data_IF_210691997537
#
_entry.id   IF_210691997537
#
_cell.length_a   1.000
_cell.length_b   1.000
_cell.length_c   1.000
_cell.angle_alpha   90.00
_cell.angle_beta   90.00
_cell.angle_gamma   90.00
#
_symmetry.space_group_name_H-M   'P 1'
#
loop_
_entity.id
_entity.type
_entity.pdbx_description
1 polymer ?
#
# COMPACT_ATOMS: atom_id res chain seq x y z
N UNK A 1 -0.67 -16.70 -18.82
CA UNK A 1 -0.35 -17.99 -19.95
C UNK A 1 -0.36 -17.85 -21.14
N UNK A 2 -1.80 -17.38 -22.00
CA UNK A 2 -2.51 -16.71 -22.81
C UNK A 2 -1.31 -15.46 -23.97
N UNK A 3 -0.63 -14.85 -22.99
CA UNK A 3 0.28 -13.95 -23.35
C UNK A 3 1.95 -14.86 -23.87
N UNK A 4 1.39 -15.69 -23.79
CA UNK A 4 3.44 -16.78 -23.68
C UNK A 4 3.40 -17.46 -25.06
N UNK A 5 1.87 -17.83 -25.33
CA UNK A 5 1.21 -18.79 -26.66
C UNK A 5 1.32 -18.14 -28.23
N UNK A 6 1.46 -16.82 -28.35
CA UNK A 6 1.56 -16.30 -29.73
C UNK A 6 2.76 -16.59 -30.47
N UNK A 7 3.85 -16.94 -29.39
CA UNK A 7 5.60 -16.86 -29.76
C UNK A 7 5.97 -18.18 -30.12
N UNK A 8 5.10 -19.24 -30.16
CA UNK A 8 5.50 -20.46 -30.32
C UNK A 8 6.55 -21.69 -29.32
N UNK A 9 6.09 -20.55 -27.85
CA UNK A 9 7.17 -21.89 -26.69
C UNK A 9 5.66 -22.15 -25.77
N UNK A 10 5.68 -23.22 -25.26
CA UNK A 10 4.75 -23.79 -24.68
C UNK A 10 4.94 -23.86 -23.31
N UNK A 11 4.22 -23.17 -22.76
CA UNK A 11 4.49 -22.53 -21.14
C UNK A 11 4.02 -23.43 -20.65
N UNK A 12 5.06 -23.97 -19.64
CA UNK A 12 4.56 -25.25 -18.34
C UNK A 12 4.70 -24.98 -17.14
N UNK A 13 3.79 -24.79 -16.30
CA UNK A 13 3.03 -23.76 -15.19
C UNK A 13 3.79 -25.13 -14.29
N UNK A 14 5.28 -24.78 -13.49
CA UNK A 14 5.75 -25.52 -12.29
C UNK A 14 4.86 -24.95 -11.16
N UNK A 15 4.23 -26.14 -10.29
CA UNK A 15 3.40 -26.26 -9.42
C UNK A 15 4.33 -26.18 -7.76
N UNK A 16 3.68 -26.14 -6.55
CA UNK A 16 4.34 -26.55 -5.25
C UNK A 16 4.82 -28.34 -5.37
N UNK A 17 4.03 -29.24 -5.89
CA UNK A 17 4.76 -30.37 -6.54
C UNK A 17 5.75 -30.99 -7.44
N UNK A 18 5.80 -30.01 -8.54
CA UNK A 18 7.03 -30.38 -9.44
C UNK A 18 8.51 -29.93 -8.75
N UNK A 19 9.22 -31.17 -8.28
CA UNK A 19 10.28 -31.00 -7.55
C UNK A 19 11.45 -30.56 -8.56
N UNK A 20 11.59 -31.21 -9.66
CA UNK A 20 12.46 -30.86 -10.54
C UNK A 20 12.30 -30.04 -12.12
N UNK A 21 12.73 -29.46 -12.53
CA UNK A 21 12.85 -28.56 -13.86
C UNK A 21 12.56 -29.96 -15.08
N UNK A 22 11.81 -29.53 -15.93
CA UNK A 22 11.60 -30.18 -16.99
C UNK A 22 13.05 -29.98 -17.70
N UNK A 23 13.46 -31.37 -18.53
CA UNK A 23 14.76 -30.96 -19.07
C UNK A 23 14.89 -29.73 -20.03
N UNK A 24 14.08 -29.23 -21.01
CA UNK A 24 14.04 -28.62 -21.96
C UNK A 24 13.48 -27.14 -21.55
N UNK A 25 13.77 -27.02 -20.10
CA UNK A 25 13.42 -25.36 -19.98
C UNK A 25 14.79 -24.48 -20.25
N UNK A 26 14.54 -23.63 -21.33
CA UNK A 26 15.29 -22.53 -21.61
C UNK A 26 14.90 -21.57 -20.80
N UNK A 27 13.84 -21.20 -20.07
CA UNK A 27 14.53 -19.64 -19.10
C UNK A 27 12.81 -20.05 -18.16
N UNK A 28 12.94 -19.43 -16.89
CA UNK A 28 11.92 -19.63 -16.28
C UNK A 28 11.39 -17.93 -15.86
N UNK A 29 10.30 -17.99 -15.88
CA UNK A 29 9.33 -16.80 -15.19
C UNK A 29 8.75 -16.88 -14.21
N UNK A 30 9.53 -16.29 -12.94
CA UNK A 30 8.42 -15.98 -11.26
C UNK A 30 8.09 -14.90 -11.40
N UNK A 31 6.91 -15.31 -11.03
CA UNK A 31 5.84 -14.19 -10.34
C UNK A 31 6.21 -14.68 -8.88
N UNK A 32 6.37 -13.32 -8.37
CA UNK A 32 6.60 -13.18 -6.72
C UNK A 32 5.21 -12.35 -6.14
N UNK A 33 4.85 -13.16 -5.69
CA UNK A 33 3.33 -12.91 -4.97
C UNK A 33 3.01 -11.71 -3.70
N UNK A 34 2.71 -10.58 -3.49
CA UNK A 34 2.46 -9.78 -2.39
C UNK A 34 2.55 -10.06 -1.22
N UNK A 35 1.73 -11.48 -0.81
CA UNK A 35 1.69 -12.17 0.11
C UNK A 35 3.02 -12.70 0.97
N UNK A 36 3.59 -12.19 1.51
CA UNK A 36 4.93 -12.66 2.82
C UNK A 36 4.85 -13.82 2.55
N UNK A 37 3.97 -14.85 2.74
CA UNK A 37 4.12 -16.44 2.91
C UNK A 37 4.67 -16.85 1.73
N UNK A 38 3.80 -16.35 0.41
CA UNK A 38 3.87 -16.68 -1.02
C UNK A 38 5.36 -16.29 -1.82
N UNK A 39 5.82 -15.12 -0.81
CA UNK A 39 6.57 -14.06 -1.90
C UNK A 39 7.77 -15.60 -0.96
N UNK A 40 8.13 -15.14 0.23
CA UNK A 40 9.03 -15.94 0.63
C UNK A 40 9.33 -17.43 0.06
N UNK A 41 8.07 -18.41 -0.24
CA UNK A 41 8.45 -19.54 -0.34
C UNK A 41 8.59 -19.77 -1.75
N UNK A 42 8.01 -18.58 -2.55
CA UNK A 42 8.49 -18.65 -4.11
C UNK A 42 10.13 -18.14 -4.20
N UNK A 43 10.36 -17.16 -3.45
CA UNK A 43 11.89 -16.59 -3.49
C UNK A 43 12.67 -18.07 -2.89
N UNK A 44 12.56 -19.04 -2.25
CA UNK A 44 13.14 -19.74 -1.74
C UNK A 44 13.17 -20.85 -2.35
N UNK A 45 12.13 -21.27 -3.46
CA UNK A 45 12.26 -22.61 -4.43
C UNK A 45 13.13 -21.66 -5.60
N UNK A 46 12.89 -20.70 -6.46
CA UNK A 46 13.83 -20.19 -7.26
C UNK A 46 14.99 -20.14 -6.95
N UNK A 47 15.29 -20.13 -5.72
CA UNK A 47 16.94 -20.49 -4.94
C UNK A 47 17.53 -21.63 -5.50
N UNK A 48 16.71 -22.40 -4.83
CA UNK A 48 16.68 -24.14 -5.05
C UNK A 48 17.10 -24.29 -6.50
N UNK A 49 16.28 -23.92 -7.51
CA UNK A 49 16.33 -24.05 -8.87
C UNK A 49 17.16 -23.62 -9.31
N UNK A 50 18.07 -22.03 -9.16
CA UNK A 50 19.42 -21.19 -9.30
C UNK A 50 20.62 -22.56 -9.08
N UNK A 51 20.37 -22.87 -7.85
CA UNK A 51 20.88 -24.20 -7.05
C UNK A 51 21.70 -25.46 -8.03
N UNK A 52 20.44 -25.91 -8.39
CA UNK A 52 20.19 -27.05 -8.96
C UNK A 52 20.66 -27.25 -10.83
N UNK A 53 20.66 -25.71 -10.93
CA UNK A 53 21.39 -25.95 -12.60
C UNK A 53 22.64 -26.06 -12.17
N UNK A 54 23.19 -26.80 -13.84
CA UNK A 54 24.69 -26.85 -13.83
C UNK A 54 25.51 -25.63 -14.81
N UNK A 55 24.61 -24.49 -15.25
CA UNK A 55 24.74 -23.60 -15.75
C UNK A 55 23.43 -22.25 -14.97
N UNK A 56 24.03 -21.06 -15.17
CA UNK A 56 23.43 -20.11 -15.04
C UNK A 56 21.85 -19.87 -16.09
N UNK A 57 20.94 -20.45 -15.00
CA UNK A 57 19.71 -20.59 -15.39
C UNK A 57 19.01 -19.15 -15.57
N UNK A 58 18.61 -18.70 -16.81
CA UNK A 58 17.56 -17.42 -17.81
C UNK A 58 16.21 -17.53 -16.28
N UNK A 59 16.22 -16.45 -15.94
CA UNK A 59 15.30 -16.58 -14.64
C UNK A 59 14.48 -14.70 -15.07
N UNK A 60 13.25 -14.61 -15.00
CA UNK A 60 12.97 -12.99 -14.82
C UNK A 60 11.64 -13.74 -13.86
N UNK A 61 12.30 -12.66 -12.62
CA UNK A 61 11.14 -12.06 -11.46
C UNK A 61 10.30 -11.11 -12.29
N UNK A 62 8.88 -11.22 -11.97
CA UNK A 62 7.99 -10.12 -12.22
C UNK A 62 7.63 -10.06 -10.63
N UNK A 63 7.77 -8.62 -10.06
CA UNK A 63 7.71 -8.11 -8.67
C UNK A 63 7.34 -7.02 -8.79
N UNK A 64 7.02 -6.81 -7.25
CA UNK A 64 6.68 -5.33 -6.91
C UNK A 64 7.74 -4.92 -5.89
N UNK A 65 9.00 -6.29 -5.53
CA UNK A 65 9.66 -5.81 -4.63
C UNK A 65 11.26 -4.66 -4.86
N UNK A 66 11.25 -4.19 -3.79
CA UNK A 66 12.68 -3.43 -4.58
C UNK A 66 13.58 -4.42 -5.16
N UNK A 67 14.48 -4.28 -6.44
CA UNK A 67 15.27 -5.17 -7.26
C UNK A 67 16.54 -5.07 -5.82
N UNK A 68 17.23 -4.17 -4.95
CA UNK A 68 18.02 -4.42 -4.35
C UNK A 68 17.67 -5.05 -2.88
N UNK A 69 16.36 -5.64 -2.73
CA UNK A 69 16.26 -6.06 -1.89
C UNK A 69 16.28 -7.65 -2.32
N UNK A 70 15.55 -7.90 -3.28
CA UNK A 70 15.66 -9.04 -4.08
C UNK A 70 17.14 -9.53 -4.25
N UNK A 71 17.95 -8.66 -4.73
CA UNK A 71 19.35 -9.33 -4.94
C UNK A 71 20.16 -9.44 -3.61
N UNK A 72 19.79 -8.80 -2.69
CA UNK A 72 20.46 -9.00 -1.65
C UNK A 72 20.02 -10.48 -0.86
N UNK A 73 18.93 -10.37 -1.08
CA UNK A 73 18.08 -11.75 -0.45
C UNK A 73 18.58 -12.97 -1.04
N UNK A 74 18.80 -12.98 -2.68
CA UNK A 74 18.66 -14.33 -3.26
C UNK A 74 20.74 -14.22 -3.16
N UNK A 75 21.45 -13.52 -3.34
CA UNK A 75 23.11 -14.06 -2.79
C UNK A 75 22.58 -14.66 -1.48
N UNK A 76 22.38 -14.41 -0.55
CA UNK A 76 22.09 -14.71 0.34
C UNK A 76 21.45 -16.70 0.43
N UNK A 77 20.76 -16.98 -0.20
CA UNK A 77 20.06 -18.03 -0.54
C UNK A 77 21.13 -18.65 -1.29
N UNK A 78 21.93 -18.42 -2.63
CA UNK A 78 22.32 -19.03 -3.41
C UNK A 78 24.09 -19.46 -3.20
N UNK A 79 24.33 -20.74 -3.42
CA UNK A 79 25.86 -20.77 -3.05
C UNK A 79 26.72 -19.99 -3.82
N UNK A 80 26.71 -19.69 -4.81
CA UNK A 80 27.02 -19.31 -5.72
C UNK A 80 27.04 -18.37 -6.78
N UNK A 81 27.57 -17.25 -6.47
CA UNK A 81 27.15 -15.72 -7.26
C UNK A 81 27.11 -15.79 -8.74
N UNK A 82 27.51 -16.66 -9.59
CA UNK A 82 27.55 -17.03 -10.58
C UNK A 82 26.34 -17.53 -11.37
N UNK A 83 25.39 -18.57 -10.47
CA UNK A 83 24.58 -18.85 -10.46
C UNK A 83 23.45 -17.71 -11.36
N UNK A 84 23.17 -16.19 -10.05
CA UNK A 84 22.69 -15.20 -10.43
C UNK A 84 22.91 -14.40 -11.87
N UNK A 85 23.95 -14.41 -12.71
CA UNK A 85 24.40 -13.52 -13.85
C UNK A 85 23.05 -13.96 -14.52
N UNK A 86 22.56 -14.72 -15.13
CA UNK A 86 21.24 -15.00 -16.05
C UNK A 86 20.03 -14.21 -15.30
N UNK A 87 19.56 -13.84 -14.07
CA UNK A 87 18.57 -13.55 -13.34
C UNK A 87 18.04 -11.72 -13.94
N UNK A 88 17.08 -11.64 -14.22
CA UNK A 88 16.68 -10.46 -14.56
C UNK A 88 15.22 -9.95 -13.36
N UNK A 89 15.14 -8.55 -13.81
CA UNK A 89 13.41 -8.66 -13.00
C UNK A 89 12.71 -7.51 -13.70
N UNK A 90 11.81 -7.52 -13.75
CA UNK A 90 10.48 -6.09 -13.98
C UNK A 90 9.62 -6.04 -13.25
N UNK A 91 8.93 -5.32 -13.04
CA UNK A 91 7.71 -4.70 -12.54
C UNK A 91 6.28 -5.41 -12.63
N UNK A 92 5.68 -6.05 -12.00
CA UNK A 92 4.80 -7.44 -12.53
C UNK A 92 3.53 -6.18 -12.60
N UNK A 93 3.61 -4.77 -12.41
CA UNK A 93 2.32 -3.95 -13.01
C UNK A 93 3.20 -3.18 -14.18
N UNK A 94 3.98 -3.62 -14.79
CA UNK A 94 3.95 -2.68 -16.17
C UNK A 94 2.60 -3.25 -17.27
N UNK A 95 2.65 -2.03 -17.89
CA UNK A 95 1.39 -2.21 -18.83
C UNK A 95 1.20 -3.63 -19.66
N UNK A 96 0.36 -4.39 -20.09
CA UNK A 96 0.16 -5.95 -20.63
C UNK A 96 1.17 -5.74 -22.06
N UNK A 97 1.38 -4.96 -23.01
CA UNK A 97 2.23 -5.25 -24.21
C UNK A 97 3.48 -4.99 -23.56
N UNK A 98 4.10 -4.30 -22.99
CA UNK A 98 5.35 -4.34 -22.10
C UNK A 98 5.60 -5.58 -21.56
N UNK A 99 4.70 -6.20 -20.96
CA UNK A 99 4.72 -7.68 -19.79
C UNK A 99 5.13 -8.72 -20.91
N UNK A 100 3.98 -8.55 -22.46
CA UNK A 100 3.85 -9.26 -23.69
C UNK A 100 5.31 -9.25 -24.35
N UNK A 101 5.62 -8.60 -24.61
CA UNK A 101 7.09 -8.08 -25.14
C UNK A 101 7.84 -9.29 -24.22
N UNK A 102 8.03 -8.16 -22.74
CA UNK A 102 9.08 -9.13 -21.82
C UNK A 102 8.95 -11.03 -21.72
N UNK A 103 7.61 -11.21 -21.86
CA UNK A 103 7.13 -12.70 -21.70
C UNK A 103 7.63 -13.46 -22.95
N UNK A 104 7.31 -13.06 -24.26
CA UNK A 104 7.55 -13.54 -25.78
C UNK A 104 8.93 -13.45 -26.08
N UNK A 105 9.61 -11.98 -25.96
CA UNK A 105 11.07 -12.63 -26.57
C UNK A 105 11.83 -13.27 -25.72
N UNK A 106 12.90 -13.77 -26.05
CA UNK A 106 14.11 -14.05 -25.53
C UNK A 106 14.69 -12.26 -24.98
N UNK A 107 15.07 -12.49 -23.91
CA UNK A 107 15.14 -10.91 -22.92
C UNK A 107 16.06 -9.86 -23.78
N UNK A 108 15.57 -8.68 -24.39
CA UNK A 108 16.56 -7.99 -25.31
C UNK A 108 18.17 -7.63 -24.73
N UNK A 109 18.53 -7.43 -25.80
CA UNK A 109 20.17 -7.63 -25.62
C UNK A 109 20.22 -5.81 -25.11
N UNK A 110 21.13 -5.75 -23.97
CA UNK A 110 21.11 -4.70 -22.95
C UNK A 110 20.23 -4.56 -21.99
N UNK A 111 18.74 -5.15 -22.02
CA UNK A 111 18.24 -5.73 -20.76
C UNK A 111 18.80 -5.73 -19.23
N UNK A 112 18.92 -4.48 -18.64
CA UNK A 112 19.43 -4.95 -17.06
C UNK A 112 19.37 -6.11 -16.53
N UNK A 113 20.53 -6.47 -15.69
CA UNK A 113 20.52 -7.54 -15.34
C UNK A 113 19.53 -7.22 -13.61
N UNK A 114 19.39 -8.01 -13.09
CA UNK A 114 19.06 -7.82 -11.64
C UNK A 114 20.09 -7.41 -10.87
N UNK A 115 21.14 -7.54 -10.52
CA UNK A 115 22.61 -6.34 -10.00
C UNK A 115 22.68 -5.48 -10.27
N UNK A 116 22.45 -5.06 -12.04
CA UNK A 116 22.47 -3.55 -12.50
C UNK A 116 21.26 -2.94 -11.92
N UNK A 117 20.23 -3.37 -12.16
CA UNK A 117 18.87 -2.38 -11.41
C UNK A 117 19.11 -2.42 -9.86
N UNK A 118 19.24 -3.52 -9.27
CA UNK A 118 19.87 -3.43 -7.62
C UNK A 118 21.11 -2.37 -7.45
N UNK A 119 22.01 -2.22 -8.24
CA UNK A 119 23.25 -0.97 -8.05
C UNK A 119 22.67 0.06 -8.30
N UNK A 120 21.73 0.08 -9.08
CA UNK A 120 20.70 1.84 -9.41
C UNK A 120 19.80 1.89 -8.35
N UNK A 121 19.39 1.26 -8.25
CA UNK A 121 18.44 1.61 -6.94
C UNK A 121 19.07 1.89 -5.48
N UNK A 122 20.23 1.25 -5.19
CA UNK A 122 21.12 1.42 -3.83
C UNK A 122 21.64 2.93 -4.55
N UNK A 123 22.44 2.68 -5.37
CA UNK A 123 22.91 4.10 -5.34
C UNK A 123 21.53 5.53 -5.27
N UNK A 124 20.72 5.34 -5.89
CA UNK A 124 19.26 5.99 -5.71
C UNK A 124 18.92 6.45 -4.27
N UNK A 125 18.88 5.34 -3.55
CA UNK A 125 18.66 5.21 -2.00
C UNK A 125 19.51 5.59 -1.22
N UNK A 126 20.89 5.83 -1.59
CA UNK A 126 22.19 6.04 -0.74
C UNK A 126 22.58 5.17 0.25
N UNK A 127 21.80 3.82 -0.10
CA UNK A 127 22.27 2.61 0.71
C UNK A 127 21.38 1.28 -0.01
N UNK A 128 22.14 0.19 0.25
CA UNK A 128 21.55 -1.15 0.13
C UNK A 128 20.93 -1.78 0.88
N UNK A 129 19.80 -1.87 0.51
CA UNK A 129 18.82 -2.94 1.40
C UNK A 129 19.27 -4.11 1.52
N UNK A 130 19.32 -4.55 3.18
CA UNK A 130 19.74 -5.87 4.01
C UNK A 130 18.94 -7.19 3.25
N UNK A 131 19.11 -7.60 2.55
CA UNK A 131 18.80 -9.06 2.41
C UNK A 131 18.01 -9.93 3.62
N UNK A 132 16.96 -11.43 3.17
CA UNK A 132 17.20 -11.98 4.23
C UNK A 132 18.23 -13.31 4.05
N UNK A 133 18.88 -13.75 4.83
CA UNK A 133 19.62 -14.71 5.16
C UNK A 133 19.03 -16.21 4.99
N UNK A 134 19.75 -17.19 4.49
CA UNK A 134 18.87 -18.60 4.73
C UNK A 134 18.32 -18.85 5.90
N UNK A 135 18.89 -18.68 7.17
CA UNK A 135 18.53 -18.73 8.68
C UNK A 135 17.34 -17.83 8.64
N UNK A 136 17.22 -16.51 8.56
CA UNK A 136 16.28 -15.90 8.82
C UNK A 136 15.18 -15.79 7.89
N UNK A 137 15.07 -16.16 6.67
CA UNK A 137 14.33 -16.48 5.87
C UNK A 137 13.62 -18.09 6.07
N UNK A 138 13.90 -19.07 6.52
CA UNK A 138 13.29 -19.83 7.10
C UNK A 138 12.57 -19.78 8.44
N UNK A 139 13.41 -18.86 9.01
CA UNK A 139 13.02 -18.79 10.60
C UNK A 139 11.61 -17.68 10.01
N UNK A 140 11.68 -16.94 9.13
CA UNK A 140 10.43 -16.05 8.56
C UNK A 140 9.66 -16.69 8.57
N UNK A 141 9.47 -17.68 7.76
CA UNK A 141 8.24 -18.95 6.83
C UNK A 141 7.92 -19.67 8.01
N UNK A 142 8.52 -20.26 9.22
CA UNK A 142 7.65 -20.71 9.79
C UNK A 142 7.27 -20.30 11.36
N UNK A 143 7.31 -18.75 11.04
CA UNK A 143 6.89 -17.81 11.69
C UNK A 143 5.07 -17.67 11.25
N UNK A 144 5.37 -17.24 9.59
CA UNK A 144 4.28 -17.27 8.93
C UNK A 144 3.00 -18.11 9.14
N UNK A 145 3.65 -19.58 8.86
CA UNK A 145 3.29 -20.49 9.00
C UNK A 145 2.30 -21.31 9.68
N UNK A 146 2.98 -19.83 11.53
CA UNK A 146 2.03 -20.60 12.35
C UNK A 146 3.16 -21.31 12.64
N UNK A 147 4.10 -22.08 12.74
CA UNK A 147 4.47 -22.87 14.00
C UNK A 147 5.00 -22.06 15.23
N UNK A 148 5.11 -23.05 16.26
CA UNK A 148 5.36 -22.85 17.49
C UNK A 148 7.18 -22.90 17.38
N UNK A 149 7.33 -21.77 18.14
CA UNK A 149 9.42 -21.75 18.28
C UNK A 149 9.50 -22.56 18.76
N UNK A 150 9.30 -23.50 19.72
CA UNK A 150 9.74 -24.91 20.20
C UNK A 150 9.84 -25.75 19.16
N UNK A 151 8.46 -26.30 18.38
CA UNK A 151 8.59 -26.89 17.24
C UNK A 151 9.63 -26.65 16.20
N UNK A 152 10.07 -25.25 15.83
CA UNK A 152 10.41 -24.53 14.93
C UNK A 152 12.16 -25.05 15.20
N UNK A 153 12.26 -24.45 16.48
CA UNK A 153 13.79 -25.14 16.60
C UNK A 153 14.35 -26.51 16.99
N UNK A 154 13.47 -26.99 17.43
CA UNK A 154 13.59 -28.30 17.84
C UNK A 154 13.79 -29.42 16.29
N UNK A 155 12.86 -28.97 15.32
CA UNK A 155 13.20 -29.03 14.18
C UNK A 155 14.05 -28.60 13.15
N UNK A 156 14.73 -27.49 13.19
CA UNK A 156 16.30 -27.05 13.00
C UNK A 156 17.47 -27.42 13.33
N UNK A 157 17.46 -28.34 14.64
CA UNK A 157 18.21 -28.77 15.79
C UNK A 157 18.89 -27.32 16.01
N UNK A 158 18.44 -26.01 16.65
CA UNK A 158 19.19 -24.61 16.95
C UNK A 158 18.29 -24.63 18.46
N UNK A 159 19.06 -23.66 18.93
CA UNK A 159 18.09 -22.96 20.58
C UNK A 159 17.20 -22.03 20.18
N UNK A 160 16.09 -22.47 21.36
CA UNK A 160 15.06 -20.99 20.84
C UNK A 160 15.74 -19.55 20.81
N UNK A 161 16.61 -19.33 21.42
CA UNK A 161 17.30 -17.83 21.40
C UNK A 161 17.99 -17.47 20.16
N UNK A 162 18.40 -18.62 19.40
CA UNK A 162 19.30 -18.28 18.17
C UNK A 162 17.58 -18.36 16.74
N UNK A 163 16.81 -19.03 17.38
CA UNK A 163 15.53 -19.25 16.47
C UNK A 163 15.27 -17.21 16.52
N UNK A 164 14.91 -17.19 17.46
CA UNK A 164 14.21 -15.90 18.03
C UNK A 164 15.51 -14.76 17.37
N UNK A 165 16.31 -14.76 17.67
CA UNK A 165 17.41 -13.87 16.90
C UNK A 165 17.21 -13.99 15.48
N UNK A 166 17.13 -14.85 14.63
CA UNK A 166 17.00 -15.26 13.32
C UNK A 166 15.26 -14.76 13.23
N UNK A 167 14.32 -14.89 13.65
CA UNK A 167 13.02 -14.35 13.47
C UNK A 167 12.87 -12.93 13.54
N UNK A 168 13.71 -12.35 14.83
CA UNK A 168 13.54 -10.58 14.99
C UNK A 168 14.29 -10.21 13.48
N UNK A 169 15.97 -10.47 13.23
CA UNK A 169 16.84 -9.86 12.12
C UNK A 169 16.05 -9.77 11.14
N UNK A 170 15.33 -10.97 10.82
CA UNK A 170 14.66 -11.17 9.71
C UNK A 170 13.57 -10.43 9.38
N UNK A 171 12.41 -10.20 10.39
CA UNK A 171 11.66 -9.27 10.37
C UNK A 171 11.52 -8.04 10.59
N UNK A 172 12.68 -7.51 10.86
CA UNK A 172 13.54 -5.99 10.91
C UNK A 172 13.77 -5.82 9.03
N UNK A 173 14.19 -6.39 8.53
CA UNK A 173 14.73 -6.78 7.39
C UNK A 173 13.49 -6.50 6.53
N UNK A 174 12.51 -7.42 6.83
CA UNK A 174 10.90 -7.69 6.01
C UNK A 174 10.20 -6.50 6.15
N UNK A 175 10.09 -5.39 7.38
CA UNK A 175 9.15 -4.32 7.78
C UNK A 175 9.56 -3.27 6.84
N UNK A 176 11.00 -3.42 6.58
CA UNK A 176 11.25 -1.93 5.97
C UNK A 176 10.94 -1.67 4.16
N UNK A 177 10.72 -3.55 3.55
CA UNK A 177 9.92 -3.15 2.57
C UNK A 177 8.61 -4.25 2.18
N UNK A 178 7.75 -4.48 2.98
CA UNK A 178 6.40 -4.68 3.43
C UNK A 178 5.65 -4.21 4.40
N UNK A 179 5.04 -3.13 4.39
CA UNK A 179 4.80 -2.24 5.54
C UNK A 179 3.37 -3.50 5.85
N UNK A 180 2.94 -4.12 5.99
CA UNK A 180 1.70 -4.81 5.91
C UNK A 180 2.50 -5.98 7.03
N UNK A 181 3.77 -6.45 7.08
CA UNK A 181 4.42 -6.86 8.16
C UNK A 181 4.71 -6.04 9.34
N UNK A 182 4.73 -4.85 9.53
CA UNK A 182 5.13 -4.09 10.02
C UNK A 182 3.91 -4.45 11.22
N UNK A 183 2.19 -4.44 10.72
CA UNK A 183 1.20 -4.68 10.97
C UNK A 183 1.19 -5.45 11.66
N UNK A 184 1.60 -7.16 11.43
CA UNK A 184 1.30 -8.10 11.92
C UNK A 184 2.52 -8.43 13.24
N UNK A 185 3.45 -7.62 12.99
CA UNK A 185 4.64 -7.83 13.66
C UNK A 185 4.94 -6.32 14.41
N UNK A 186 3.96 -5.62 15.13
CA UNK A 186 4.64 -4.21 15.48
C UNK A 186 5.81 -4.35 16.89
N UNK A 187 6.88 -3.82 16.23
CA UNK A 187 8.18 -3.95 17.25
C UNK A 187 9.14 -4.75 16.83
N UNK A 188 10.15 -4.61 16.10
CA UNK A 188 11.40 -5.26 16.32
C UNK A 188 12.22 -5.54 17.69
N UNK A 189 11.25 -5.24 18.42
CA UNK A 189 11.10 -5.91 19.96
C UNK A 189 10.59 -6.77 20.46
N UNK A 190 10.77 -7.96 20.03
CA UNK A 190 10.03 -9.46 20.65
C UNK A 190 10.28 -9.51 22.20
N UNK A 191 10.03 -8.62 22.96
CA UNK A 191 10.05 -9.07 24.31
C UNK A 191 8.85 -10.42 24.73
N UNK A 192 9.21 -11.57 24.98
CA UNK A 192 8.27 -12.35 24.88
C UNK A 192 7.12 -11.89 25.91
N UNK A 193 6.16 -11.25 24.86
CA UNK A 193 4.67 -11.46 24.94
C UNK A 193 4.32 -11.96 24.24
N UNK A 194 2.98 -12.87 25.00
CA UNK A 194 2.14 -14.17 25.09
C UNK A 194 1.33 -14.01 23.44
N UNK A 195 1.86 -15.10 22.72
CA UNK A 195 1.01 -15.45 21.46
C UNK A 195 -0.07 -14.72 21.57
N UNK A 196 -0.25 -13.39 21.19
CA UNK A 196 -1.45 -13.20 21.15
C UNK A 196 -2.30 -11.79 20.09
N UNK A 197 -2.00 -12.06 18.62
CA UNK A 197 -2.68 -11.12 18.12
C UNK A 197 -3.96 -12.37 17.20
N UNK A 198 -3.89 -13.56 16.98
CA UNK A 198 -4.83 -13.89 15.96
C UNK A 198 -5.41 -15.32 16.49
N UNK A 199 -4.91 -15.63 17.64
CA UNK A 199 -6.02 -16.60 18.28
C UNK A 199 -6.78 -15.56 19.51
N UNK A 200 -6.69 -14.12 19.53
CA UNK A 200 -7.79 -13.31 20.38
C UNK A 200 -8.58 -12.69 19.33
N UNK A 201 -8.60 -12.48 17.87
CA UNK A 201 -9.37 -12.74 16.60
C UNK A 201 -10.69 -13.07 16.76
N UNK A 202 -12.28 -12.37 16.62
CA UNK A 202 -13.10 -13.63 16.53
C UNK A 202 -13.39 -13.80 15.46
N UNK A 203 -13.75 -14.91 15.07
CA UNK A 203 -14.41 -15.84 13.74
C UNK A 203 -14.30 -14.37 12.43
N UNK A 204 -14.73 -13.34 12.55
CA UNK A 204 -15.43 -12.06 11.68
C UNK A 204 -13.59 -11.74 11.58
N UNK A 205 -13.21 -10.92 12.93
CA UNK A 205 -12.11 -10.32 12.32
C UNK A 205 -10.89 -11.58 10.95
N UNK A 206 -11.06 -12.72 11.75
CA UNK A 206 -9.99 -13.78 11.10
C UNK A 206 -10.09 -13.50 9.68
N UNK A 207 -11.37 -13.94 9.20
CA UNK A 207 -11.76 -14.00 7.86
C UNK A 207 -11.68 -12.63 7.41
N UNK A 208 -11.71 -11.50 7.92
CA UNK A 208 -11.65 -10.29 7.27
C UNK A 208 -10.06 -10.15 7.57
N UNK A 209 -9.18 -10.62 7.90
CA UNK A 209 -8.02 -10.34 7.79
C UNK A 209 -7.61 -11.30 6.83
N UNK A 210 -8.31 -12.80 6.40
CA UNK A 210 -7.68 -13.79 5.46
C UNK A 210 -8.30 -12.72 3.74
N UNK A 211 -9.59 -12.28 4.18
CA UNK A 211 -9.86 -11.68 3.01
C UNK A 211 -9.03 -10.05 2.40
N UNK A 212 -8.30 -9.23 3.21
CA UNK A 212 -7.04 -8.95 2.82
C UNK A 212 -6.19 -9.51 2.29
N UNK A 213 -5.34 -10.54 2.19
CA UNK A 213 -4.51 -11.34 2.20
C UNK A 213 -4.90 -12.15 0.90
N UNK A 214 -6.32 -12.39 0.66
CA UNK A 214 -6.83 -13.47 -0.92
C UNK A 214 -7.04 -12.33 -1.40
N UNK A 215 -7.36 -10.76 -1.24
CA UNK A 215 -7.73 -9.82 -2.24
C UNK A 215 -9.55 -9.45 -2.59
N UNK A 216 -9.97 -10.78 -1.60
CA UNK A 216 -11.73 -10.09 -1.38
C UNK A 216 -12.03 -8.85 -1.19
N UNK A 217 -11.14 -8.20 -0.10
CA UNK A 217 -10.75 -6.98 0.13
C UNK A 217 -10.18 -5.72 -0.87
N UNK A 218 -10.67 -5.13 -1.95
CA UNK A 218 -10.09 -4.20 -2.77
C UNK A 218 -10.46 -2.37 -2.63
N UNK A 219 -9.29 -1.72 -2.84
CA UNK A 219 -8.99 -0.22 -3.37
C UNK A 219 -9.93 -0.06 -4.33
N UNK A 220 -10.67 0.97 -4.14
CA UNK A 220 -11.77 1.96 -4.88
C UNK A 220 -11.24 3.48 -5.22
N UNK A 221 -10.82 3.64 -5.77
CA UNK A 221 -10.28 5.49 -5.80
C UNK A 221 -11.78 6.01 -5.91
N UNK A 222 -11.38 7.57 -5.51
CA UNK A 222 -12.82 8.44 -5.53
C UNK A 222 -11.74 9.95 -6.04
N UNK A 223 -11.94 10.54 -7.29
CA UNK A 223 -11.46 11.61 -7.46
C UNK A 223 -11.68 12.86 -7.01
N UNK A 224 -10.84 13.74 -6.01
CA UNK A 224 -10.81 14.72 -5.77
C UNK A 224 -10.40 15.86 -6.69
N UNK A 225 -11.42 16.77 -7.28
CA UNK A 225 -10.59 18.21 -8.17
C UNK A 225 -11.11 19.39 -7.42
N UNK A 226 -10.77 20.29 -8.35
CA UNK A 226 -10.73 21.91 -7.74
C UNK A 226 -11.52 22.53 -8.19
N UNK A 227 -11.86 23.88 -8.18
CA UNK A 227 -12.92 24.68 -8.86
C UNK A 227 -12.97 24.67 -10.18
N UNK A 228 -11.64 24.32 -10.97
CA UNK A 228 -11.57 23.75 -12.43
C UNK A 228 -11.90 22.66 -13.02
N UNK A 229 -12.59 21.55 -11.68
CA UNK A 229 -12.83 20.43 -12.39
C UNK A 229 -11.46 19.75 -12.47
N UNK A 230 -10.16 20.22 -12.37
CA UNK A 230 -9.02 19.30 -12.67
C UNK A 230 -8.65 18.16 -11.49
N UNK A 231 -8.08 16.88 -11.77
CA UNK A 231 -7.86 16.27 -10.77
C UNK A 231 -6.91 17.06 -10.03
N UNK A 232 -7.08 16.80 -8.31
CA UNK A 232 -5.98 16.98 -7.32
C UNK A 232 -5.22 15.84 -6.53
N UNK A 233 -6.15 15.19 -6.23
CA UNK A 233 -6.35 13.70 -5.80
C UNK A 233 -6.81 12.31 -6.11
N UNK A 234 -6.97 11.61 -5.38
CA UNK A 234 -7.56 10.50 -4.87
C UNK A 234 -7.68 10.17 -3.14
N UNK A 235 -8.95 10.02 -3.01
CA UNK A 235 -9.57 9.43 -1.96
C UNK A 235 -9.30 7.21 -2.16
N UNK A 236 -8.52 7.00 -1.28
CA UNK A 236 -8.61 5.55 -1.29
C UNK A 236 -10.01 4.88 -0.32
N UNK A 237 -10.54 4.37 -0.84
CA UNK A 237 -11.80 3.78 -0.22
C UNK A 237 -11.76 2.18 -0.37
N UNK A 238 -12.11 1.41 0.64
CA UNK A 238 -12.17 -0.38 0.33
C UNK A 238 -13.73 -0.51 0.20
N UNK A 239 -13.63 -1.81 -0.62
CA UNK A 239 -14.77 -2.40 -0.69
C UNK A 239 -14.53 -3.74 -0.45
N UNK A 240 -15.21 -4.76 0.15
CA UNK A 240 -15.21 -5.93 0.74
C UNK A 240 -15.93 -6.62 -0.78
N UNK A 241 -15.73 -8.01 -1.22
CA UNK A 241 -16.00 -8.89 -1.71
C UNK A 241 -16.59 -10.26 -1.29
N UNK A 242 -17.56 -10.52 -0.59
CA UNK A 242 -18.46 -11.16 0.21
C UNK A 242 -19.52 -12.25 -0.48
N UNK A 243 -19.13 -13.57 0.03
CA UNK A 243 -20.44 -14.43 -0.99
C UNK A 243 -21.39 -13.74 -2.38
N UNK A 244 -20.29 -13.23 -3.21
CA UNK A 244 -21.00 -12.81 -4.49
C UNK A 244 -21.33 -11.63 -4.06
N UNK A 245 -21.56 -10.49 -3.39
CA UNK A 245 -21.84 -9.18 -2.94
C UNK A 245 -20.56 -8.60 -2.60
N UNK A 246 -20.74 -7.23 -2.68
CA UNK A 246 -19.52 -6.05 -2.74
C UNK A 246 -20.28 -5.45 -1.34
N UNK A 247 -19.38 -5.53 -0.50
CA UNK A 247 -19.57 -4.57 0.87
C UNK A 247 -19.28 -3.69 0.93
N UNK A 248 -19.59 -2.86 1.88
CA UNK A 248 -19.31 -0.95 1.45
C UNK A 248 -18.58 -1.21 3.08
N UNK A 249 -17.56 -0.63 3.27
CA UNK A 249 -17.09 -0.03 4.62
C UNK A 249 -18.39 0.48 5.66
N UNK A 250 -19.36 0.63 5.64
CA UNK A 250 -20.41 0.77 6.73
C UNK A 250 -21.10 -0.70 7.46
N UNK A 251 -20.76 -1.54 6.49
CA UNK A 251 -21.53 -2.41 6.54
C UNK A 251 -20.54 -3.45 7.19
N UNK A 252 -19.12 -3.47 7.23
CA UNK A 252 -18.11 -4.19 7.79
C UNK A 252 -17.20 -3.49 8.63
N UNK A 253 -16.92 -2.39 9.15
CA UNK A 253 -15.94 -1.70 9.48
C UNK A 253 -16.37 -1.42 11.04
N UNK A 254 -17.52 -1.24 11.12
CA UNK A 254 -18.14 -1.31 13.01
C UNK A 254 -18.09 -2.50 13.41
N UNK A 255 -17.85 -3.72 13.17
CA UNK A 255 -17.62 -5.09 13.34
C UNK A 255 -16.20 -5.80 13.70
N UNK A 256 -15.29 -4.57 13.45
CA UNK A 256 -13.76 -4.65 14.02
C UNK A 256 -13.51 -4.05 15.30
N UNK A 257 -13.23 -5.01 16.64
CA UNK A 257 -12.98 -4.49 17.57
C UNK A 257 -11.20 -4.84 17.76
N UNK A 258 -10.44 -5.41 17.08
CA UNK A 258 -8.95 -5.63 17.16
C UNK A 258 -8.14 -4.92 16.64
N UNK A 259 -7.40 -4.21 17.71
CA UNK A 259 -6.46 -3.08 17.06
C UNK A 259 -5.61 -3.63 15.69
N UNK A 260 -5.07 -5.05 15.90
CA UNK A 260 -4.64 -5.49 14.81
C UNK A 260 -5.26 -5.75 13.38
N UNK A 261 -6.64 -5.69 13.41
CA UNK A 261 -7.42 -6.14 12.55
C UNK A 261 -7.47 -4.65 11.86
N UNK A 262 -7.44 -3.44 12.24
CA UNK A 262 -7.52 -2.35 11.70
C UNK A 262 -5.93 -1.74 11.36
N UNK A 263 -4.99 -2.27 11.83
CA UNK A 263 -3.31 -1.83 11.10
C UNK A 263 -3.42 -2.62 10.26
N UNK A 264 -3.86 -3.84 10.09
CA UNK A 264 -3.71 -4.68 8.67
C UNK A 264 -4.07 -3.99 7.64
N UNK A 265 -5.55 -3.25 8.27
CA UNK A 265 -6.11 -2.85 7.01
C UNK A 265 -5.60 -1.58 6.74
N UNK A 266 -4.87 -0.65 7.58
CA UNK A 266 -4.29 0.72 7.29
C UNK A 266 -2.80 0.42 6.77
N UNK A 267 -2.23 -0.87 6.74
CA UNK A 267 -1.02 -1.27 6.22
C UNK A 267 -1.25 -1.35 4.74
N UNK A 268 -2.22 -2.23 4.15
CA UNK A 268 -2.94 -2.54 2.54
C UNK A 268 -3.47 -0.94 2.30
N UNK A 269 -4.04 -0.44 2.82
CA UNK A 269 -4.31 0.99 2.28
C UNK A 269 -3.07 1.74 2.26
N UNK A 270 -2.28 1.70 3.04
CA UNK A 270 -0.78 2.86 2.92
C UNK A 270 -0.27 1.85 1.80
N UNK A 271 -0.07 0.62 1.23
CA UNK A 271 0.47 0.21 0.32
C UNK A 271 -0.28 0.64 -0.91
N UNK A 272 -1.18 0.39 -1.01
CA UNK A 272 -1.85 0.73 -2.33
C UNK A 272 -1.98 2.43 -2.57
N UNK A 273 -2.02 3.44 -1.68
CA UNK A 273 -1.36 4.37 -1.77
C UNK A 273 -0.39 4.77 -2.61
N UNK A 274 1.15 4.15 -1.47
CA UNK A 274 2.24 4.08 -2.00
C UNK A 274 2.23 3.69 -3.82
N UNK A 275 1.39 2.69 -3.93
CA UNK A 275 1.84 2.33 -5.38
C UNK A 275 1.58 3.13 -6.48
N UNK A 276 0.54 3.90 -6.03
CA UNK A 276 -0.27 4.92 -7.10
C UNK A 276 0.45 6.09 -7.00
N UNK A 277 1.35 6.49 -5.74
CA UNK A 277 1.54 7.64 -6.13
C UNK A 277 3.42 7.52 -6.86
N UNK A 278 3.61 6.45 -6.51
CA UNK A 278 5.15 6.05 -7.56
C UNK A 278 4.33 5.60 -8.59
N UNK A 279 3.06 4.96 -9.89
CA UNK A 279 2.54 5.15 -10.49
C UNK A 279 2.40 6.41 -11.42
N UNK A 280 1.90 7.10 -10.66
CA UNK A 280 1.77 8.58 -11.45
C UNK A 280 2.80 9.64 -11.04
N UNK A 281 3.84 9.17 -10.45
CA UNK A 281 5.26 10.28 -10.25
C UNK A 281 5.26 11.25 -9.12
N UNK A 282 3.90 10.91 -8.21
CA UNK A 282 3.69 12.02 -6.86
C UNK A 282 3.06 12.93 -7.41
N UNK A 283 2.42 13.02 -8.72
CA UNK A 283 1.63 13.73 -9.64
C UNK A 283 0.49 14.52 -9.02
N UNK A 284 -0.15 13.35 -8.64
CA UNK A 284 -1.43 13.33 -7.69
C UNK A 284 -1.56 12.91 -6.26
N UNK A 285 -2.21 13.58 -4.95
CA UNK A 285 -2.03 12.79 -4.12
C UNK A 285 -2.96 11.64 -3.83
N UNK A 286 -2.70 10.94 -2.55
CA UNK A 286 -3.97 9.57 -2.16
C UNK A 286 -3.98 9.66 -1.03
N UNK A 287 -5.34 10.27 -0.99
CA UNK A 287 -5.76 9.73 0.72
C UNK A 287 -6.09 8.64 1.42
N UNK A 288 -5.85 8.76 2.45
CA UNK A 288 -6.15 7.23 3.37
C UNK A 288 -6.70 7.39 4.52
N UNK A 289 -7.89 6.92 4.72
CA UNK A 289 -8.75 7.08 6.15
C UNK A 289 -7.74 6.45 6.92
N UNK A 290 -7.93 7.17 8.33
CA UNK A 290 -6.78 6.90 10.07
C UNK A 290 -7.68 6.64 10.64
N UNK A 291 -8.00 4.98 11.37
CA UNK A 291 -9.17 5.13 12.52
C UNK A 291 -8.30 5.65 13.64
N UNK A 292 -9.83 6.31 14.81
CA UNK A 292 -8.79 6.53 16.02
C UNK A 292 -7.69 5.54 16.42
N UNK A 293 -8.44 4.12 16.54
CA UNK A 293 -7.47 3.22 16.95
C UNK A 293 -6.12 3.16 16.65
N UNK A 294 -5.85 3.20 15.37
CA UNK A 294 -4.45 3.33 14.98
C UNK A 294 -4.04 4.79 15.16
N UNK A 295 -4.59 5.71 14.64
CA UNK A 295 -4.38 7.46 15.28
C UNK A 295 -3.48 7.30 16.34
N UNK A 296 -4.04 6.64 17.49
CA UNK A 296 -4.13 6.69 18.81
C UNK A 296 -2.43 5.91 19.02
N UNK A 297 -1.91 4.82 18.04
CA UNK A 297 -1.06 3.96 18.31
C UNK A 297 0.29 4.22 17.68
N UNK A 298 1.19 4.45 18.00
CA UNK A 298 2.69 4.57 17.45
C UNK A 298 3.57 3.85 16.67
N UNK A 299 2.57 2.49 16.47
CA UNK A 299 3.11 1.86 15.07
C UNK A 299 2.37 2.14 13.87
N UNK A 300 1.72 3.71 13.69
CA UNK A 300 1.41 4.36 12.75
C UNK A 300 2.81 5.47 12.65
N UNK A 301 2.75 5.76 13.58
CA UNK A 301 4.47 6.61 12.60
C UNK A 301 5.38 6.03 11.64
N UNK A 302 5.37 4.56 12.95
CA UNK A 302 6.42 3.43 11.83
C UNK A 302 6.36 2.97 10.83
N UNK A 303 4.75 2.99 10.37
CA UNK A 303 4.14 2.40 9.31
C UNK A 303 4.24 3.72 8.20
N UNK A 304 4.03 4.58 8.76
CA UNK A 304 4.06 5.62 7.54
C UNK A 304 5.78 6.16 7.76
N UNK A 305 6.67 5.96 8.20
CA UNK A 305 8.14 5.67 7.66
C UNK A 305 8.40 4.66 6.54
N UNK A 306 7.91 3.82 6.98
CA UNK A 306 8.36 2.57 6.30
C UNK A 306 7.36 2.84 4.47
N UNK A 307 6.16 3.51 4.80
CA UNK A 307 5.66 3.99 3.62
C UNK A 307 6.24 4.98 2.61
N UNK A 308 6.98 5.99 3.30
CA UNK A 308 7.72 6.83 2.82
C UNK A 308 9.15 6.44 2.20
N UNK A 309 10.04 5.53 2.88
CA UNK A 309 10.92 4.49 1.95
C UNK A 309 10.59 3.62 1.40
N UNK A 310 9.31 3.58 0.91
CA UNK A 310 9.13 2.67 -0.43
C UNK A 310 8.23 3.66 -1.78
N UNK A 311 8.56 5.29 -0.70
CA UNK A 311 8.13 5.88 -2.70
C UNK A 311 9.02 6.15 -3.41
N UNK A 312 9.28 6.54 -4.55
CA UNK A 312 10.44 6.36 -5.50
C UNK A 312 11.11 7.96 -5.38
N UNK A 313 10.91 8.57 -4.57
CA UNK A 313 11.29 10.01 -4.31
C UNK A 313 10.68 10.27 -3.18
N UNK A 314 11.39 10.14 -1.65
CA UNK A 314 10.97 10.33 -0.39
C UNK A 314 10.80 11.87 -0.30
N UNK A 315 11.54 12.85 -1.35
CA UNK A 315 10.19 14.54 -1.25
C UNK A 315 9.25 14.27 -1.53
N UNK A 316 7.89 12.88 -2.27
CA UNK A 316 6.77 13.24 -2.79
C UNK A 316 5.92 12.86 -1.47
N UNK A 317 6.36 12.65 -0.48
CA UNK A 317 5.51 11.84 0.76
C UNK A 317 4.94 13.19 1.48
N UNK A 318 4.16 14.17 1.11
CA UNK A 318 3.54 14.92 0.97
C UNK A 318 2.37 14.80 -0.02
N UNK A 319 2.11 13.68 -0.97
CA UNK A 319 1.35 12.97 -1.76
C UNK A 319 0.39 12.22 -0.83
N UNK A 320 1.00 11.21 0.12
CA UNK A 320 0.41 10.72 0.97
C UNK A 320 -0.29 11.13 1.95
N UNK A 321 -1.39 11.29 1.95
CA UNK A 321 -2.35 12.25 3.13
C UNK A 321 -3.10 11.19 3.98
N UNK A 322 -3.08 12.08 5.00
CA UNK A 322 -3.87 11.36 5.73
C UNK A 322 -5.40 11.46 6.28
N UNK A 323 -6.43 10.75 6.38
CA UNK A 323 -7.66 11.44 6.50
C UNK A 323 -8.03 10.58 8.07
N UNK A 324 -8.52 12.08 9.24
CA UNK A 324 -8.81 11.56 10.57
C UNK A 324 -10.31 12.10 10.20
N UNK A 325 -11.23 11.35 11.29
CA UNK A 325 -12.52 11.83 11.31
C UNK A 325 -12.87 12.71 12.60
N UNK A 326 -13.46 13.31 12.18
CA UNK A 326 -13.98 14.57 13.27
C UNK A 326 -14.15 14.42 14.67
N UNK A 327 -14.35 12.79 15.17
CA UNK A 327 -15.05 12.06 16.20
C UNK A 327 -13.82 11.85 17.21
N UNK A 328 -12.20 11.53 16.42
CA UNK A 328 -11.09 11.39 16.95
C UNK A 328 -10.97 12.25 18.16
N UNK A 329 -10.07 11.93 19.10
CA UNK A 329 -10.11 12.41 20.61
C UNK A 329 -8.58 13.44 20.26
N UNK A 330 -9.09 14.45 19.55
CA UNK A 330 -7.88 15.20 19.24
C UNK A 330 -7.62 16.26 20.76
N UNK A 331 -7.75 15.90 21.71
CA UNK A 331 -7.47 16.61 23.03
C UNK A 331 -5.99 16.84 22.99
N UNK A 332 -5.69 18.08 23.54
CA UNK A 332 -4.28 18.80 23.58
C UNK A 332 -3.18 17.45 23.83
N UNK A 333 -3.19 17.02 24.66
CA UNK A 333 -2.11 16.06 25.71
C UNK A 333 -3.00 14.77 24.79
N UNK A 334 -3.44 14.41 23.83
CA UNK A 334 -3.90 13.23 23.47
C UNK A 334 -3.16 12.69 22.71
N UNK A 335 -2.87 11.16 22.98
CA UNK A 335 -2.25 10.63 22.13
C UNK A 335 -2.25 10.34 20.35
N UNK A 336 -3.24 10.46 19.72
CA UNK A 336 -3.91 11.26 18.37
C UNK A 336 -3.16 12.33 18.07
N UNK A 337 -3.52 13.78 19.40
CA UNK A 337 -2.60 14.93 18.74
C UNK A 337 -1.02 14.44 18.53
N UNK A 338 -0.77 14.19 19.49
CA UNK A 338 0.76 13.80 19.28
C UNK A 338 1.74 13.03 18.32
N UNK A 339 0.59 11.93 17.89
CA UNK A 339 1.28 11.30 16.41
C UNK A 339 1.09 12.14 15.41
N UNK A 340 0.06 12.79 15.20
CA UNK A 340 -0.52 13.79 14.25
C UNK A 340 0.71 14.72 14.09
N UNK A 341 0.67 15.12 15.41
CA UNK A 341 1.89 16.46 14.96
C UNK A 341 3.38 15.84 14.30
N UNK A 342 3.68 14.74 14.92
CA UNK A 342 5.09 14.10 14.96
C UNK A 342 5.18 14.02 13.36
N UNK A 343 4.13 13.22 12.86
CA UNK A 343 3.72 13.09 11.64
C UNK A 343 3.81 14.76 10.81
N UNK A 344 3.20 15.51 11.10
CA UNK A 344 3.78 16.53 10.09
C UNK A 344 4.59 17.32 10.13
N UNK A 345 5.00 17.37 11.20
CA UNK A 345 6.81 17.26 11.46
C UNK A 345 7.75 16.58 10.37
N UNK A 346 7.54 15.56 10.04
CA UNK A 346 7.76 14.47 8.99
C UNK A 346 7.77 15.15 7.85
N UNK A 347 6.63 16.05 7.34
CA UNK A 347 6.45 16.50 6.06
C UNK A 347 5.24 15.48 5.85
N UNK A 348 4.29 14.52 6.04
CA UNK A 348 3.12 13.89 6.13
C UNK A 348 1.96 15.30 6.00
N UNK A 349 1.03 14.82 5.41
CA UNK A 349 -0.31 16.11 5.29
C UNK A 349 -1.50 15.67 5.98
N UNK A 350 -2.53 16.06 6.60
CA UNK A 350 -3.47 15.63 7.77
C UNK A 350 -4.45 16.04 7.10
N UNK A 351 -5.86 15.79 7.15
CA UNK A 351 -6.48 16.33 6.58
C UNK A 351 -8.04 15.91 7.61
N UNK A 352 -9.01 16.62 7.92
CA UNK A 352 -10.08 16.22 9.08
C UNK A 352 -11.19 16.38 8.37
N UNK A 353 -11.52 14.80 8.43
CA UNK A 353 -12.94 14.05 7.55
C UNK A 353 -13.98 14.31 8.54
N UNK A 354 -15.00 14.81 7.98
CA UNK A 354 -17.03 14.66 8.25
C UNK A 354 -16.68 15.67 9.00
N UNK A 355 -16.68 16.97 8.50
CA UNK A 355 -16.65 18.36 9.63
C UNK A 355 -17.89 18.03 9.67
N UNK A 356 -18.83 18.49 10.78
CA UNK A 356 -20.12 18.94 11.28
C UNK A 356 -21.06 17.60 10.60
N UNK A 357 -20.58 16.27 10.76
CA UNK A 357 -21.28 15.40 10.33
C UNK A 357 -22.15 15.13 11.79
N UNK A 358 -21.84 15.55 12.88
CA UNK A 358 -22.80 15.66 13.88
C UNK A 358 -23.08 17.03 14.66
N UNK A 359 -24.17 16.98 15.09
CA UNK A 359 -25.03 18.35 15.89
C UNK A 359 -24.37 18.83 17.16
N UNK A 360 -23.09 18.36 17.33
CA UNK A 360 -22.53 18.61 19.20
C UNK A 360 -21.10 19.03 19.04
N UNK A 361 -20.44 18.78 17.84
CA UNK A 361 -19.14 19.26 17.81
C UNK A 361 -18.39 20.54 17.83
N UNK A 362 -17.65 20.65 19.42
CA UNK A 362 -16.74 21.51 19.67
C UNK A 362 -15.27 21.25 18.47
N UNK A 363 -15.33 22.13 17.45
CA UNK A 363 -14.57 21.21 16.79
C UNK A 363 -12.82 21.70 17.42
N UNK A 364 -11.80 21.32 17.09
CA UNK A 364 -10.62 20.88 17.21
C UNK A 364 -9.71 21.98 17.07
N UNK A 365 -9.77 23.32 16.70
CA UNK A 365 -9.25 24.24 15.75
C UNK A 365 -8.12 24.66 16.34
N UNK A 366 -7.89 24.03 17.43
CA UNK A 366 -6.60 24.60 18.42
C UNK A 366 -5.59 23.76 18.65
N UNK A 367 -5.81 22.57 18.40
CA UNK A 367 -5.54 21.38 18.90
C UNK A 367 -3.71 20.84 18.17
N UNK A 368 -4.33 21.09 16.75
CA UNK A 368 -3.69 20.72 15.09
C UNK A 368 -3.89 21.47 14.19
N UNK A 369 -3.44 21.76 13.34
CA UNK A 369 -4.01 22.90 11.79
C UNK A 369 -3.40 21.54 11.26
N UNK A 370 -4.57 21.30 10.28
CA UNK A 370 -5.05 20.19 9.21
C UNK A 370 -4.88 21.18 7.89
N UNK A 371 -4.30 20.74 7.44
CA UNK A 371 -3.89 20.82 5.49
C UNK A 371 -5.01 21.27 4.83
N UNK A 372 -6.50 19.97 4.95
CA UNK A 372 -7.78 20.20 4.77
C UNK A 372 -8.55 20.05 6.11
N UNK A 373 -9.92 20.66 5.33
CA UNK A 373 -10.74 20.37 6.43
C UNK A 373 -11.78 19.81 5.50
N UNK A 374 -12.69 18.68 5.28
CA UNK A 374 -13.55 18.10 4.49
C UNK A 374 -14.80 18.65 5.29
N UNK A 375 -15.52 18.64 4.40
CA UNK A 375 -17.30 19.12 4.10
C UNK A 375 -18.00 18.00 4.65
N UNK A 376 -19.05 17.49 5.74
CA UNK A 376 -19.75 16.30 5.81
C UNK A 376 -21.02 16.42 4.52
N UNK A 377 -21.03 15.56 3.52
CA UNK A 377 -22.19 15.50 2.33
C UNK A 377 -23.63 16.40 3.64
N UNK A 378 -23.53 15.59 4.52
CA UNK A 378 -25.41 15.99 5.28
C UNK A 378 -25.10 17.45 5.47
N UNK A 379 -23.95 17.98 5.72
CA UNK A 379 -24.52 19.78 6.22
C UNK A 379 -24.72 20.11 4.65
N UNK A 380 -23.91 19.99 3.88
CA UNK A 380 -23.78 20.50 2.45
C UNK A 380 -25.50 19.85 1.50
N UNK A 381 -25.94 19.04 1.83
CA UNK A 381 -27.80 18.76 1.59
C UNK A 381 -28.78 19.30 2.42
N UNK A 382 -28.03 19.86 3.79
CA UNK A 382 -29.22 21.08 4.65
C UNK A 382 -28.98 22.34 4.25
N UNK A 383 -27.53 23.22 3.51
CA UNK A 383 -27.51 23.72 2.69
C UNK A 383 -28.23 25.01 2.48
N UNK A 384 -29.33 24.38 1.61
CA UNK A 384 -30.38 24.88 1.17
C UNK A 384 -31.25 25.32 1.91
N UNK A 385 -31.93 24.70 2.73
CA UNK A 385 -32.79 24.95 3.55
C UNK A 385 -32.82 25.18 5.37
N UNK A 386 -31.34 24.88 5.66
CA UNK A 386 -30.83 25.47 6.67
C UNK A 386 -29.84 26.75 6.64
N UNK A 387 -30.21 27.90 7.31
CA UNK A 387 -29.58 29.02 7.42
C UNK A 387 -28.40 28.51 8.84
N UNK A 388 -28.68 27.65 9.63
CA UNK A 388 -27.17 27.28 10.42
C UNK A 388 -26.03 26.39 9.88
N UNK A 389 -26.50 25.66 9.02
CA UNK A 389 -25.68 24.55 8.12
C UNK A 389 -24.79 25.77 7.18
N UNK A 390 -25.61 26.56 6.31
CA UNK A 390 -25.11 27.62 5.45
C UNK A 390 -24.13 28.53 6.28
N UNK A 391 -24.61 28.68 7.51
CA UNK A 391 -23.70 29.80 8.10
C UNK A 391 -22.34 28.89 8.91
N UNK A 392 -22.49 27.67 9.00
CA UNK A 392 -21.08 26.71 9.51
C UNK A 392 -20.12 26.29 7.88
N UNK A 393 -20.69 26.21 7.45
CA UNK A 393 -19.79 26.25 5.66
C UNK A 393 -19.55 27.33 6.03
N UNK A 394 -19.81 28.55 5.59
CA UNK A 394 -19.47 29.94 5.28
C UNK A 394 -18.05 30.37 6.19
N UNK A 395 -18.16 29.54 7.73
CA UNK A 395 -17.30 29.50 8.74
C UNK A 395 -16.29 28.87 8.98
N UNK A 396 -16.54 27.83 7.97
CA UNK A 396 -15.47 26.68 8.04
C UNK A 396 -14.61 27.78 6.63
N UNK A 397 -14.76 27.58 5.84
CA UNK A 397 -14.74 28.67 4.41
C UNK A 397 -13.81 29.48 5.13
N UNK A 398 -14.12 30.62 5.82
CA UNK A 398 -13.59 31.60 6.15
C UNK A 398 -12.46 31.27 7.04
N UNK A 399 -12.54 30.38 7.29
CA UNK A 399 -11.19 29.49 8.68
C UNK A 399 -10.25 28.86 7.74
N UNK A 400 -10.72 28.21 7.09
CA UNK A 400 -9.41 27.86 6.31
C UNK A 400 -8.65 28.63 5.44
N UNK A 401 -9.30 29.77 4.77
CA UNK A 401 -8.86 30.71 4.18
C UNK A 401 -7.70 31.22 4.99
N UNK A 402 -8.29 31.58 6.39
CA UNK A 402 -7.18 32.44 7.44
C UNK A 402 -5.97 31.89 8.17
N UNK A 403 -6.16 30.62 7.61
CA UNK A 403 -5.32 29.35 8.35
C UNK A 403 -4.55 28.78 6.95
N UNK A 404 -4.53 29.06 5.99
CA UNK A 404 -4.09 28.71 4.58
C UNK A 404 -4.13 27.43 4.54
N UNK A 405 -5.29 26.22 4.84
CA UNK A 405 -5.24 25.30 4.99
C UNK A 405 -6.69 25.37 3.59
N UNK A 406 -7.10 24.03 3.24
CA UNK A 406 -7.96 23.90 2.33
C UNK A 406 -9.21 23.22 2.44
N UNK A 407 -10.50 23.79 2.01
CA UNK A 407 -11.90 23.54 2.05
C UNK A 407 -12.50 22.39 1.04
N UNK A 408 -12.95 21.20 1.37
CA UNK A 408 -13.22 20.20 0.89
C UNK A 408 -14.71 19.84 0.56
N UNK A 409 -15.58 19.96 -0.14
CA UNK A 409 -16.75 19.79 -0.28
C UNK A 409 -16.95 18.01 -0.69
N UNK A 410 -17.81 16.85 0.57
CA UNK A 410 -17.96 15.64 0.09
C UNK A 410 -19.59 15.76 -0.37
N UNK A 411 -19.80 14.64 -0.94
CA UNK A 411 -21.06 14.03 -1.78
C UNK A 411 -21.87 15.50 -2.59
N UNK A 412 -20.62 15.83 -3.53
CA UNK A 412 -21.36 16.90 -4.51
C UNK A 412 -21.91 16.03 -5.87
N UNK A 413 -23.71 15.79 -5.68
CA UNK A 413 -23.78 15.06 -6.26
C UNK A 413 -24.33 15.99 -7.77
N UNK A 414 -24.94 17.30 -8.15
CA UNK A 414 -25.39 18.27 -8.71
C UNK A 414 -24.25 19.17 -8.98
N UNK A 415 -24.54 19.82 -10.49
CA UNK A 415 -23.28 20.63 -11.06
C UNK A 415 -23.89 21.80 -10.31
N UNK A 416 -25.19 22.12 -9.80
CA UNK A 416 -25.70 23.08 -8.87
C UNK A 416 -25.29 23.26 -7.67
N UNK A 417 -25.03 22.03 -7.09
CA UNK A 417 -24.39 22.42 -5.14
C UNK A 417 -23.09 22.58 -6.05
N UNK A 418 -22.09 21.92 -6.89
CA UNK A 418 -20.94 22.75 -6.74
C UNK A 418 -20.81 23.63 -7.54
N UNK A 419 -21.47 24.39 -8.22
CA UNK A 419 -21.85 26.08 -8.53
C UNK A 419 -22.08 26.69 -7.52
N UNK A 420 -22.82 26.03 -6.26
CA UNK A 420 -23.24 27.18 -5.28
C UNK A 420 -21.97 26.81 -4.22
N UNK A 421 -21.24 26.00 -3.82
CA UNK A 421 -20.30 25.57 -2.97
C UNK A 421 -19.13 26.55 -3.67
N UNK A 422 -18.93 26.27 -5.33
CA UNK A 422 -17.23 27.08 -5.83
C UNK A 422 -18.20 29.09 -5.52
N UNK A 423 -18.94 29.06 -5.62
CA UNK A 423 -19.75 30.83 -5.24
C UNK A 423 -19.58 30.54 -3.75
N UNK A 424 -19.54 29.77 -2.77
CA UNK A 424 -19.06 29.94 -1.58
C UNK A 424 -17.36 30.03 -1.58
N UNK A 425 -16.88 29.75 -2.04
CA UNK A 425 -15.45 29.62 -1.89
C UNK A 425 -14.70 28.10 -1.86
N UNK A 426 -15.08 27.74 -1.45
CA UNK A 426 -14.83 25.84 -1.56
C UNK A 426 -13.80 26.03 -2.41
N UNK A 427 -12.61 24.64 -1.94
CA UNK A 427 -12.13 24.97 -2.89
C UNK A 427 -11.34 23.89 -4.04
N UNK A 428 -11.78 22.71 -3.30
CA UNK A 428 -11.71 21.14 -3.75
C UNK A 428 -13.13 20.29 -3.66
N UNK A 429 -13.35 19.75 -4.47
CA UNK A 429 -14.81 18.84 -5.07
C UNK A 429 -14.75 17.57 -4.68
N UNK A 430 -15.39 16.34 -4.09
CA UNK A 430 -15.49 15.12 -4.13
C UNK A 430 -17.23 14.81 -4.45
N UNK A 431 -17.33 14.02 -5.11
CA UNK A 431 -18.82 13.73 -5.16
C UNK A 431 -19.20 12.33 -6.57
N UNK A 432 -20.32 12.58 -6.83
CA UNK A 432 -20.79 12.03 -7.98
C UNK A 432 -21.23 12.78 -9.06
N UNK A 433 -21.36 14.06 -8.96
CA UNK A 433 -21.34 14.99 -10.05
C UNK A 433 -20.12 15.27 -10.51
N UNK A 434 -18.57 14.53 -9.84
CA UNK A 434 -17.15 14.68 -10.54
C UNK A 434 -17.00 12.98 -10.87
N UNK A 435 -16.93 12.18 -10.35
CA UNK A 435 -17.25 10.88 -10.60
C UNK A 435 -17.53 10.16 -9.08
N UNK A 436 -18.25 8.50 -9.02
CA UNK A 436 -18.18 7.72 -8.57
C UNK A 436 -16.94 7.38 -7.99
N UNK A 437 -16.66 6.47 -6.84
CA UNK A 437 -15.40 6.07 -7.05
C UNK A 437 -14.97 4.88 -7.84
N UNK A 438 -14.18 4.50 -8.42
CA UNK A 438 -13.64 4.11 -9.71
C UNK A 438 -12.84 2.81 -9.14
N UNK A 439 -12.79 1.29 -9.65
CA UNK A 439 -11.57 0.72 -9.42
C UNK A 439 -10.41 0.93 -10.26
N UNK A 440 -9.38 0.00 -9.83
CA UNK A 440 -8.18 0.46 -10.21
C UNK A 440 -7.88 0.60 -11.56
N UNK A 441 -8.72 -0.01 -12.44
CA UNK A 441 -8.47 -0.81 -13.77
C UNK A 441 -9.07 0.93 -14.92
N UNK A 442 -9.70 1.43 -13.89
CA UNK A 442 -10.56 2.74 -14.39
C UNK A 442 -9.90 4.21 -14.27
N UNK A 443 -9.18 3.81 -13.49
CA UNK A 443 -8.71 5.56 -12.71
C UNK A 443 -7.37 6.02 -13.79
N UNK A 444 -6.72 5.51 -14.72
CA UNK A 444 -6.03 5.73 -15.96
C UNK A 444 -6.94 6.97 -16.76
N UNK A 445 -8.37 6.42 -17.16
CA UNK A 445 -9.44 6.99 -17.40
C UNK A 445 -10.03 8.10 -17.18
N UNK A 446 -10.09 7.78 -15.67
CA UNK A 446 -10.72 8.86 -15.09
C UNK A 446 -9.47 9.93 -15.09
N UNK A 447 -8.65 10.00 -14.87
CA UNK A 447 -7.17 11.04 -14.92
C UNK A 447 -7.13 11.57 -16.03
N UNK A 448 -7.32 10.99 -17.47
CA UNK A 448 -7.43 11.49 -18.35
C UNK A 448 -8.67 12.30 -18.83
N UNK A 449 -10.26 11.85 -18.26
CA UNK A 449 -10.89 12.90 -18.26
C UNK A 449 -10.85 14.20 -17.75
N UNK A 450 -10.43 14.44 -16.02
CA UNK A 450 -9.87 15.24 -15.08
C UNK A 450 -8.37 15.85 -15.48
N UNK A 451 -8.09 15.38 -16.34
CA UNK A 451 -7.04 16.46 -16.34
C UNK A 451 -6.82 17.77 -17.33
N UNK A 452 -8.02 17.61 -18.08
CA UNK A 452 -7.98 18.13 -19.70
C UNK A 452 -6.93 17.97 -20.34
N UNK A 453 -6.73 18.18 -21.70
CA UNK A 453 -6.12 18.12 -22.60
C UNK A 453 -4.53 18.72 -22.40
N UNK A 454 -3.73 18.32 -21.30
CA UNK A 454 -2.66 18.53 -21.13
C UNK A 454 -1.95 17.29 -22.08
N UNK A 455 -1.40 17.67 -23.48
CA UNK A 455 -0.45 16.69 -24.44
C UNK A 455 0.57 16.27 -23.71
N UNK A 456 0.20 15.16 -23.11
CA UNK A 456 1.17 14.25 -22.84
C UNK A 456 2.15 14.09 -23.79
N UNK A 457 3.65 14.58 -23.34
CA UNK A 457 4.85 14.38 -24.46
C UNK A 457 4.72 12.79 -24.81
N UNK A 458 4.36 13.01 -26.39
CA UNK A 458 3.71 11.46 -27.32
C UNK A 458 5.37 11.11 -27.39
N UNK A 459 5.37 9.92 -26.48
CA UNK A 459 6.31 9.29 -25.94
C UNK A 459 6.53 7.66 -25.00
N UNK A 460 5.14 7.73 -24.61
CA UNK A 460 4.81 7.00 -23.93
C UNK A 460 3.95 6.18 -24.33
N UNK A 461 4.03 5.31 -25.62
CA UNK A 461 3.05 4.38 -25.92
C UNK A 461 2.79 3.64 -24.73
N UNK A 462 0.81 3.16 -25.00
CA UNK A 462 0.54 2.83 -23.66
C UNK A 462 0.30 1.02 -23.50
#
# INVERSE_FOLDING_TARGET
MRLMEDGGARPVVLTSASPTLPPDVRRLVVFLPESPVRLLSTLKRAAMLLEQSATPLPMLFLSRSPASWLWSTLLHQVAERRQLSAVRAAASDLPVPCLAALLRDVIPEGYPSLEQLADEEARALGKRPAGLTRPELNAILGLLCGYRASDQAKRRGISHKTLYNQRTAGLKKMVEHHPQMAARFPGSQIREQKSEPIAALCTFEREFVHAIHSRQIFPVFQPITDEHRQLRGMEILVRWRRNGSVLFPADFLPQLRSEYAWLVLTAFVLQEAVQNINLYSGEFYFAVNIPAAVASNENLIRMMETARQQLRQPQISPRLVLELAENADLSRHGKIAGNMARLQQRGFRIMLDDCFSQSSVLFPVRALTFNAYKLDMGIINDMQRDAHALALIKSLIYYCRLIGSRCIAEGVDSLEKFNKLKALGVDHFQGNAISAPVDRENVAEVIQQLSGEAEYPSGIAV
#
